data_IF_299263141225
#
_entry.id   IF_299263141225
#
_cell.length_a   1.000
_cell.length_b   1.000
_cell.length_c   1.000
_cell.angle_alpha   90.00
_cell.angle_beta   90.00
_cell.angle_gamma   90.00
#
_symmetry.space_group_name_H-M   'P 1'
#
loop_
_entity.id
_entity.type
_entity.pdbx_description
1 polymer ?
#
# COMPACT_ATOMS: atom_id res chain seq x y z
N UNK A 1 -60.36 -7.86 -52.76
CA UNK A 1 -59.01 -8.22 -52.29
C UNK A 1 -58.33 -7.50 -51.77
N UNK A 2 -57.28 -7.65 -51.06
CA UNK A 2 -56.43 -7.00 -49.70
C UNK A 2 -55.85 -5.81 -50.26
N UNK A 3 -55.63 -4.94 -49.71
CA UNK A 3 -54.50 -4.62 -48.27
C UNK A 3 -53.73 -4.40 -49.29
N UNK A 4 -52.32 -3.22 -48.83
CA UNK A 4 -52.32 -2.39 -48.02
C UNK A 4 -52.10 -1.00 -48.76
N UNK A 5 -51.99 0.48 -48.66
CA UNK A 5 -51.09 0.72 -46.86
C UNK A 5 -51.43 2.52 -46.88
N UNK A 6 -51.66 3.13 -45.60
CA UNK A 6 -51.77 4.15 -45.12
C UNK A 6 -50.64 4.99 -44.50
N UNK A 7 -50.04 6.05 -44.77
CA UNK A 7 -49.25 7.19 -43.18
C UNK A 7 -49.09 8.49 -44.40
N UNK A 8 -48.66 9.22 -43.27
CA UNK A 8 -48.41 10.85 -43.59
C UNK A 8 -47.35 11.41 -42.84
N UNK A 9 -46.40 12.57 -43.08
CA UNK A 9 -46.00 13.60 -42.28
C UNK A 9 -45.04 13.46 -40.58
N UNK A 10 -43.62 13.51 -41.16
CA UNK A 10 -43.23 14.66 -40.51
C UNK A 10 -43.16 15.29 -39.20
N UNK A 11 -41.83 14.63 -38.31
CA UNK A 11 -41.37 15.96 -37.39
C UNK A 11 -41.67 16.73 -36.22
N UNK A 12 -40.86 16.02 -35.18
CA UNK A 12 -40.35 17.22 -33.90
C UNK A 12 -41.19 17.34 -32.68
N UNK A 13 -40.57 16.46 -31.70
CA UNK A 13 -40.13 17.37 -30.53
C UNK A 13 -39.45 17.30 -29.67
N UNK A 14 -38.35 17.24 -29.23
CA UNK A 14 -37.50 16.64 -28.22
C UNK A 14 -37.66 16.41 -26.93
N UNK A 15 -38.46 15.64 -26.01
CA UNK A 15 -38.45 15.72 -25.05
C UNK A 15 -38.62 14.28 -24.30
N UNK A 16 -37.52 13.25 -23.97
CA UNK A 16 -37.82 11.68 -23.39
C UNK A 16 -36.99 11.82 -21.87
N UNK A 17 -37.66 11.49 -20.96
CA UNK A 17 -37.31 11.30 -20.00
C UNK A 17 -36.80 10.33 -19.39
N UNK A 18 -35.63 9.65 -18.77
CA UNK A 18 -34.67 8.70 -18.75
C UNK A 18 -34.94 8.14 -17.42
N UNK A 19 -35.80 7.79 -17.01
CA UNK A 19 -35.92 7.30 -15.60
C UNK A 19 -36.20 5.53 -15.54
N UNK A 20 -35.49 4.66 -15.96
CA UNK A 20 -36.14 3.21 -16.00
C UNK A 20 -34.49 2.27 -14.87
N UNK A 21 -35.30 2.09 -13.90
CA UNK A 21 -34.96 1.34 -12.77
C UNK A 21 -34.34 -0.19 -13.57
N UNK A 22 -33.34 -0.63 -13.46
CA UNK A 22 -33.21 -2.60 -13.29
C UNK A 22 -32.72 -2.92 -12.12
N UNK A 23 -33.82 -3.67 -11.71
CA UNK A 23 -33.18 -4.16 -10.25
C UNK A 23 -32.89 -5.53 -10.82
N UNK A 24 -31.40 -6.30 -10.24
CA UNK A 24 -30.78 -7.27 -10.93
C UNK A 24 -30.78 -8.37 -9.68
N UNK A 25 -30.69 -9.45 -9.84
CA UNK A 25 -30.93 -10.56 -9.15
C UNK A 25 -29.66 -10.50 -8.21
N UNK A 26 -29.71 -10.64 -6.92
CA UNK A 26 -28.52 -11.22 -5.79
C UNK A 26 -27.98 -11.94 -5.36
N UNK A 27 -28.98 -13.35 -5.87
CA UNK A 27 -28.38 -14.51 -5.85
C UNK A 27 -27.10 -15.29 -7.05
N UNK A 28 -26.83 -14.42 -8.35
CA UNK A 28 -25.80 -14.69 -8.64
C UNK A 28 -25.06 -13.98 -8.79
N UNK A 29 -24.38 -12.93 -8.07
CA UNK A 29 -23.37 -12.54 -7.96
C UNK A 29 -22.40 -13.41 -7.30
N UNK A 30 -22.76 -13.89 -5.99
CA UNK A 30 -22.27 -15.08 -5.29
C UNK A 30 -21.33 -16.54 -5.51
N UNK A 31 -22.17 -16.75 -6.48
CA UNK A 31 -21.69 -17.61 -7.64
C UNK A 31 -21.05 -17.75 -8.58
N UNK A 32 -20.36 -16.52 -8.67
CA UNK A 32 -19.22 -15.93 -9.54
C UNK A 32 -18.20 -15.75 -8.76
N UNK A 33 -18.21 -14.98 -7.56
CA UNK A 33 -17.20 -14.74 -6.59
C UNK A 33 -16.53 -15.98 -6.02
N UNK A 34 -16.96 -16.81 -5.53
CA UNK A 34 -16.81 -18.40 -5.01
C UNK A 34 -15.73 -19.13 -5.48
N UNK A 35 -16.46 -18.86 -7.03
CA UNK A 35 -15.60 -19.37 -8.15
C UNK A 35 -14.39 -18.74 -9.00
N UNK A 36 -14.30 -17.29 -8.30
CA UNK A 36 -12.96 -16.59 -8.64
C UNK A 36 -12.11 -16.81 -7.36
N UNK A 37 -12.33 -16.83 -6.18
CA UNK A 37 -11.85 -17.02 -4.97
C UNK A 37 -10.87 -18.79 -5.22
N UNK A 38 -11.84 -19.44 -5.51
CA UNK A 38 -11.09 -21.13 -5.27
C UNK A 38 -10.01 -20.97 -6.94
N UNK A 39 -10.37 -20.02 -7.78
CA UNK A 39 -9.24 -20.22 -8.89
C UNK A 39 -7.58 -19.39 -8.38
N UNK A 40 -8.57 -18.17 -7.72
CA UNK A 40 -6.52 -17.64 -7.16
C UNK A 40 -6.13 -18.48 -6.07
N UNK A 41 -6.83 -19.45 -5.30
CA UNK A 41 -6.41 -20.58 -4.10
C UNK A 41 -5.69 -21.63 -4.69
N UNK A 42 -5.83 -22.25 -6.29
CA UNK A 42 -5.34 -23.28 -6.69
C UNK A 42 -4.04 -22.38 -7.48
N UNK A 43 -3.99 -21.41 -8.34
CA UNK A 43 -2.85 -20.95 -8.74
C UNK A 43 -2.04 -20.39 -8.10
N UNK A 44 -2.27 -20.04 -6.58
CA UNK A 44 -1.14 -19.60 -5.74
C UNK A 44 -0.46 -20.77 -4.91
N UNK A 45 -1.22 -22.41 -5.06
CA UNK A 45 -0.38 -23.47 -4.62
C UNK A 45 0.50 -24.27 -6.00
N UNK A 46 -0.10 -23.74 -7.15
CA UNK A 46 0.76 -24.19 -8.15
C UNK A 46 1.89 -23.29 -8.47
N UNK A 47 2.46 -21.54 -8.09
CA UNK A 47 2.98 -21.04 -7.90
C UNK A 47 4.37 -21.09 -6.63
N UNK A 48 3.62 -21.73 -5.58
CA UNK A 48 4.53 -22.04 -4.21
C UNK A 48 5.49 -23.40 -4.87
N UNK A 49 4.56 -24.03 -5.51
CA UNK A 49 5.51 -25.44 -6.01
C UNK A 49 6.19 -25.14 -6.93
N UNK A 50 6.50 -24.21 -8.03
CA UNK A 50 7.86 -23.60 -8.84
C UNK A 50 8.46 -22.72 -7.79
N UNK A 51 8.44 -22.09 -7.11
CA UNK A 51 9.18 -21.09 -6.26
C UNK A 51 10.03 -22.11 -5.60
N UNK A 52 9.32 -22.85 -4.82
CA UNK A 52 9.90 -24.67 -3.86
C UNK A 52 11.20 -25.21 -4.69
N UNK A 53 11.12 -25.83 -6.13
CA UNK A 53 11.77 -26.10 -6.62
C UNK A 53 12.72 -25.56 -7.04
N UNK A 54 12.94 -24.45 -7.97
CA UNK A 54 13.90 -23.23 -8.02
C UNK A 54 14.54 -23.01 -7.18
N UNK A 55 14.25 -22.87 -5.52
CA UNK A 55 15.14 -22.31 -4.86
C UNK A 55 15.94 -23.65 -3.88
N UNK A 56 16.09 -24.44 -4.82
CA UNK A 56 16.63 -25.69 -4.59
C UNK A 56 18.02 -26.18 -5.33
N UNK A 57 17.79 -25.55 -6.71
CA UNK A 57 18.56 -25.70 -7.98
C UNK A 57 20.12 -24.32 -7.87
N UNK A 58 19.46 -23.65 -7.35
CA UNK A 58 20.32 -22.10 -7.15
C UNK A 58 21.42 -22.68 -6.06
N UNK A 59 20.91 -23.68 -5.45
CA UNK A 59 22.04 -23.60 -4.08
C UNK A 59 23.84 -24.85 -4.30
N UNK A 60 23.24 -25.14 -5.50
CA UNK A 60 24.71 -26.27 -6.11
C UNK A 60 26.03 -25.51 -6.64
N UNK A 61 26.23 -24.15 -6.14
CA UNK A 61 27.70 -23.46 -6.24
C UNK A 61 28.75 -23.75 -5.84
N UNK A 62 29.17 -24.26 -7.05
CA UNK A 62 30.62 -24.73 -7.39
C UNK A 62 31.78 -24.04 -6.51
N UNK A 63 32.18 -24.26 -5.35
CA UNK A 63 33.43 -23.14 -4.80
C UNK A 63 34.78 -23.38 -5.32
N UNK A 64 34.82 -22.93 -6.06
CA UNK A 64 36.43 -22.76 -7.00
C UNK A 64 36.86 -21.43 -6.68
N UNK A 65 37.22 -21.12 -4.94
CA UNK A 65 37.76 -19.64 -5.17
C UNK A 65 39.31 -19.79 -4.85
N UNK A 66 39.48 -18.77 -6.15
CA UNK A 66 40.74 -18.35 -6.38
C UNK A 66 41.46 -17.89 -5.77
N UNK A 67 42.30 -18.57 -5.24
CA UNK A 67 43.48 -17.55 -4.16
C UNK A 67 44.62 -16.66 -4.69
N UNK A 68 43.96 -15.66 -4.06
CA UNK A 68 44.92 -14.13 -4.47
C UNK A 68 44.94 -13.13 -3.26
N UNK A 69 46.37 -12.81 -2.74
CA UNK A 69 46.78 -12.01 -1.51
C UNK A 69 45.99 -12.03 -0.55
N UNK A 70 46.28 -11.67 0.49
CA UNK A 70 46.65 -12.13 2.12
C UNK A 70 46.33 -10.86 2.62
N UNK A 71 45.00 -10.48 3.65
CA UNK A 71 44.66 -9.64 4.63
C UNK A 71 44.12 -10.10 5.41
N UNK A 72 44.07 -10.32 6.80
CA UNK A 72 43.58 -10.84 7.59
C UNK A 72 42.53 -10.35 8.24
N UNK A 73 41.35 -10.04 7.64
CA UNK A 73 40.27 -10.09 7.94
C UNK A 73 39.42 -11.17 8.06
N UNK A 74 38.78 -11.72 9.20
CA UNK A 74 38.03 -12.55 9.49
C UNK A 74 36.40 -12.70 9.54
N UNK A 75 35.82 -13.21 9.67
CA UNK A 75 34.03 -12.80 9.55
C UNK A 75 33.72 -11.82 10.49
N UNK A 76 34.25 -12.52 12.16
CA UNK A 76 34.29 -12.23 13.40
C UNK A 76 34.60 -10.68 13.52
N UNK A 77 35.50 -10.09 13.08
CA UNK A 77 36.03 -8.35 12.42
C UNK A 77 34.43 -7.78 12.38
N UNK A 78 34.09 -8.60 11.08
CA UNK A 78 32.82 -7.99 10.45
C UNK A 78 31.63 -7.72 11.45
N UNK A 79 31.59 -8.79 11.99
CA UNK A 79 30.18 -9.21 13.15
C UNK A 79 30.55 -7.70 13.85
N UNK A 80 31.64 -8.16 14.80
CA UNK A 80 31.96 -7.23 15.79
C UNK A 80 31.82 -5.33 15.41
N UNK A 81 32.39 -5.00 14.26
CA UNK A 81 31.95 -3.80 13.35
C UNK A 81 31.01 -3.27 12.93
N UNK A 82 29.84 -4.42 12.89
CA UNK A 82 28.37 -3.93 12.66
C UNK A 82 28.36 -3.56 14.28
N UNK A 83 27.97 -4.55 15.47
CA UNK A 83 27.93 -4.64 16.64
C UNK A 83 28.18 -2.52 16.83
N UNK A 84 29.07 -2.51 16.79
CA UNK A 84 30.04 -1.50 17.54
C UNK A 84 29.07 -0.19 16.44
N UNK A 85 28.69 0.07 15.31
CA UNK A 85 28.35 0.19 14.51
C UNK A 85 26.61 0.10 14.85
N UNK A 86 26.06 0.05 14.88
CA UNK A 86 24.67 -0.20 15.66
C UNK A 86 24.67 0.40 17.14
N UNK A 87 25.60 -0.28 17.89
CA UNK A 87 25.63 0.42 19.37
C UNK A 87 25.69 2.31 19.10
N UNK A 88 26.84 2.54 18.43
CA UNK A 88 26.33 3.97 18.15
C UNK A 88 25.78 4.61 17.46
N UNK A 89 24.73 3.75 16.96
CA UNK A 89 23.22 4.91 16.15
C UNK A 89 22.38 4.49 17.23
N UNK A 90 22.28 3.62 18.25
CA UNK A 90 21.46 3.12 19.25
C UNK A 90 21.24 4.91 20.48
N UNK A 91 23.01 5.12 20.96
CA UNK A 91 22.77 6.22 21.47
C UNK A 91 22.84 7.26 21.19
N UNK A 92 22.58 7.74 19.60
CA UNK A 92 22.03 9.00 18.76
C UNK A 92 20.76 9.06 19.26
N UNK A 93 19.94 10.28 20.26
CA UNK A 93 18.82 10.86 19.99
C UNK A 93 18.20 11.32 18.79
N UNK A 94 17.16 10.94 18.33
CA UNK A 94 16.61 11.11 17.03
C UNK A 94 15.58 12.23 17.16
N UNK A 95 15.60 13.14 16.09
CA UNK A 95 14.22 14.30 16.01
C UNK A 95 13.20 13.70 15.62
N UNK A 96 11.77 13.69 16.14
CA UNK A 96 10.34 13.07 16.11
C UNK A 96 10.00 13.48 14.82
N UNK A 97 10.39 14.47 14.12
CA UNK A 97 10.09 14.67 12.75
C UNK A 97 11.01 14.57 11.64
N UNK A 98 12.36 15.23 11.72
CA UNK A 98 13.31 14.92 10.71
C UNK A 98 14.21 13.87 11.37
N UNK A 99 13.73 12.35 10.80
CA UNK A 99 15.08 11.45 11.06
C UNK A 99 15.27 10.48 9.84
N UNK A 100 16.43 9.83 9.81
CA UNK A 100 16.53 8.81 8.57
C UNK A 100 16.12 7.47 9.32
N UNK A 101 15.53 6.00 8.45
CA UNK A 101 15.27 4.87 9.41
C UNK A 101 16.87 3.94 9.29
N UNK A 102 16.74 3.03 10.40
CA UNK A 102 17.94 2.57 10.81
C UNK A 102 17.87 0.79 10.18
N UNK A 103 19.02 0.48 9.81
CA UNK A 103 19.88 -0.56 9.48
C UNK A 103 19.23 -0.99 8.17
N UNK A 104 18.62 -2.60 7.65
CA UNK A 104 18.77 -3.13 6.79
C UNK A 104 17.18 -2.89 6.12
N UNK A 105 16.57 -3.13 7.57
CA UNK A 105 15.00 -2.98 7.29
C UNK A 105 14.58 -1.43 7.20
N UNK A 106 15.07 -0.13 7.52
CA UNK A 106 14.92 0.76 7.12
C UNK A 106 15.35 1.13 5.31
N UNK A 107 16.64 0.64 5.05
CA UNK A 107 16.49 0.70 3.40
C UNK A 107 15.80 -0.05 2.55
N UNK A 108 15.40 -1.07 2.97
CA UNK A 108 13.94 -1.45 2.27
C UNK A 108 13.11 -1.12 2.06
N UNK A 109 12.52 0.31 3.36
CA UNK A 109 11.28 1.18 3.21
C UNK A 109 11.93 1.97 2.34
N UNK A 110 13.13 2.93 2.64
CA UNK A 110 13.63 3.85 2.05
C UNK A 110 13.53 3.96 0.52
N UNK A 111 13.91 2.37 0.04
CA UNK A 111 13.22 1.94 -1.44
C UNK A 111 12.14 1.89 -1.86
N UNK A 112 11.33 1.37 -1.30
CA UNK A 112 9.85 1.49 -1.20
C UNK A 112 9.39 3.24 -1.86
N UNK A 113 9.96 3.59 -0.87
CA UNK A 113 9.46 5.61 -1.13
C UNK A 113 10.00 6.17 -2.30
N UNK A 114 11.20 5.37 -2.71
CA UNK A 114 12.29 5.86 -4.27
C UNK A 114 11.54 6.36 -5.26
N UNK A 115 10.95 7.73 -5.14
CA UNK A 115 10.13 8.59 -5.87
C UNK A 115 8.76 8.83 -5.41
N UNK A 116 8.59 9.19 -4.25
CA UNK A 116 7.40 9.40 -3.79
C UNK A 116 7.46 10.94 -3.06
N UNK A 117 6.50 12.05 -3.28
CA UNK A 117 7.09 13.30 -2.18
C UNK A 117 6.90 13.07 -0.69
N UNK A 118 8.27 13.44 -0.02
CA UNK A 118 8.30 13.39 1.03
C UNK A 118 7.97 15.00 2.00
N UNK A 119 7.35 14.10 2.82
CA UNK A 119 6.02 15.07 3.29
C UNK A 119 6.38 15.59 5.19
N UNK A 120 7.35 16.96 5.11
CA UNK A 120 7.76 17.07 6.54
C UNK A 120 6.84 18.18 7.04
N UNK A 121 6.85 18.06 8.45
CA UNK A 121 6.18 19.32 9.23
C UNK A 121 4.57 19.06 9.40
N UNK A 122 4.01 18.34 7.64
CA UNK A 122 2.56 18.56 7.93
C UNK A 122 1.76 17.63 9.27
N UNK A 123 1.83 16.46 9.56
CA UNK A 123 1.16 15.69 10.73
C UNK A 123 2.03 15.46 12.20
N UNK A 124 2.16 16.43 12.81
CA UNK A 124 3.14 16.93 14.12
C UNK A 124 2.12 15.86 15.13
N UNK A 125 1.14 15.45 14.96
CA UNK A 125 0.88 15.19 15.90
C UNK A 125 0.84 13.29 16.04
N UNK A 126 1.87 13.00 15.18
CA UNK A 126 2.39 11.51 15.22
C UNK A 126 4.06 11.66 14.84
N UNK A 127 4.45 11.83 16.10
CA UNK A 127 5.67 11.97 16.02
C UNK A 127 6.63 10.39 16.13
N UNK A 128 7.92 10.44 15.53
CA UNK A 128 8.47 9.62 15.07
C UNK A 128 7.94 8.37 13.89
N UNK A 129 7.29 9.46 12.68
CA UNK A 129 6.74 8.80 11.60
C UNK A 129 7.76 9.69 10.54
N UNK A 130 7.82 9.16 9.41
CA UNK A 130 8.41 9.86 7.84
C UNK A 130 6.87 9.64 7.21
N UNK A 131 6.93 10.55 6.53
CA UNK A 131 5.48 10.46 5.60
C UNK A 131 5.81 10.54 4.16
N UNK A 132 5.48 10.31 3.39
CA UNK A 132 5.81 10.29 1.51
C UNK A 132 4.11 10.51 1.04
N UNK A 133 4.15 11.17 0.70
CA UNK A 133 2.64 11.40 -0.70
C UNK A 133 2.66 10.61 -1.89
N UNK A 134 1.70 9.92 -1.87
CA UNK A 134 1.59 8.59 -3.51
C UNK A 134 1.07 9.25 -4.25
N UNK A 135 1.13 9.68 -5.28
CA UNK A 135 0.50 10.94 -6.31
C UNK A 135 -0.35 9.49 -7.27
N UNK A 136 -1.40 9.52 -7.38
CA UNK A 136 -2.21 8.26 -8.37
C UNK A 136 -3.11 9.16 -9.52
N UNK A 137 -2.94 8.92 -10.51
CA UNK A 137 -3.72 9.65 -11.75
C UNK A 137 -4.63 8.60 -12.46
N UNK A 138 -4.78 6.92 -12.25
CA UNK A 138 -5.63 6.16 -12.82
C UNK A 138 -5.49 5.01 -11.66
N UNK A 139 -6.33 3.75 -12.04
CA UNK A 139 -6.06 2.86 -10.90
C UNK A 139 -4.64 2.09 -11.41
N UNK A 140 -4.06 2.51 -12.61
CA UNK A 140 -3.18 1.78 -13.67
C UNK A 140 -1.50 2.07 -12.27
N UNK A 141 -1.70 3.36 -12.33
CA UNK A 141 -0.37 3.39 -10.79
C UNK A 141 -0.15 2.47 -10.08
N UNK A 142 -1.57 1.94 -9.61
CA UNK A 142 -1.73 0.87 -8.03
C UNK A 142 -1.13 -0.37 -8.86
N UNK A 143 -1.66 -0.59 -10.15
CA UNK A 143 -1.55 -2.21 -11.22
C UNK A 143 0.16 -2.03 -11.24
N UNK A 144 1.60 -1.22 -11.53
CA UNK A 144 2.15 -0.96 -11.86
C UNK A 144 3.15 -1.93 -10.74
N UNK A 145 3.00 -3.33 -11.21
CA UNK A 145 4.09 -4.27 -10.84
C UNK A 145 5.54 -4.55 -11.01
N UNK A 146 5.92 -3.31 -11.64
CA UNK A 146 7.43 -3.63 -12.33
C UNK A 146 8.46 -3.10 -10.97
N UNK A 147 7.99 -2.76 -9.81
CA UNK A 147 8.79 -2.88 -8.83
C UNK A 147 7.78 -3.47 -7.84
N UNK A 148 8.42 -4.93 -7.90
CA UNK A 148 6.98 -6.00 -6.92
C UNK A 148 6.89 -5.41 -5.30
N UNK A 149 7.95 -4.88 -4.78
CA UNK A 149 8.38 -4.22 -3.58
C UNK A 149 7.40 -3.25 -2.81
N UNK A 150 7.59 -2.50 -3.89
CA UNK A 150 6.80 -1.20 -3.95
C UNK A 150 5.04 -1.55 -3.93
N UNK A 151 4.61 -2.20 -4.99
CA UNK A 151 3.83 -2.94 -5.73
C UNK A 151 3.19 -3.38 -4.37
N UNK A 152 3.62 -4.34 -3.30
CA UNK A 152 3.05 -5.39 -2.58
C UNK A 152 2.91 -4.40 -1.36
N UNK A 153 3.86 -3.32 -0.94
CA UNK A 153 3.72 -2.71 0.30
C UNK A 153 3.07 -1.17 -0.04
N UNK A 154 3.04 -0.56 -1.16
CA UNK A 154 2.55 0.73 -1.02
C UNK A 154 1.18 0.49 -1.55
N UNK A 155 0.54 0.11 -2.68
CA UNK A 155 -0.32 0.15 -3.84
C UNK A 155 -0.99 -1.37 -3.56
N UNK A 156 -1.01 -2.32 -3.79
CA UNK A 156 -1.55 -3.72 -3.03
C UNK A 156 -2.84 -3.45 -2.35
N UNK A 157 -1.97 -3.29 -1.14
CA UNK A 157 -2.63 -2.99 0.26
C UNK A 157 -3.86 -1.63 -0.04
N UNK A 158 -3.69 -1.06 -1.07
CA UNK A 158 -4.77 0.70 -1.25
C UNK A 158 -5.79 0.49 -2.32
N UNK A 159 -5.58 -0.74 -3.42
CA UNK A 159 -6.07 -0.60 -4.20
C UNK A 159 -7.72 -0.73 -3.90
N UNK A 160 -8.32 -1.46 -2.90
CA UNK A 160 -9.33 -1.03 -2.64
C UNK A 160 -10.09 -0.05 -2.10
N UNK A 161 -8.97 0.74 -1.93
CA UNK A 161 -9.91 2.39 -0.90
C UNK A 161 -9.73 3.14 -2.70
N UNK A 162 -9.13 2.73 -3.90
CA UNK A 162 -9.10 3.76 -5.17
C UNK A 162 -10.13 4.63 -5.07
N UNK A 163 -11.75 3.80 -4.99
CA UNK A 163 -12.74 4.74 -4.90
C UNK A 163 -12.70 5.86 -3.63
N UNK A 164 -12.14 5.91 -2.63
CA UNK A 164 -11.44 7.47 -1.95
C UNK A 164 -10.61 7.91 -2.68
N UNK A 165 -9.48 7.06 -2.33
CA UNK A 165 -7.93 8.07 -3.14
C UNK A 165 -8.20 9.11 -4.50
N UNK A 166 -9.25 8.56 -5.55
CA UNK A 166 -9.32 9.02 -6.76
C UNK A 166 -9.81 10.72 -6.50
N UNK A 167 -10.08 10.43 -5.59
CA UNK A 167 -11.11 11.84 -5.17
C UNK A 167 -10.25 12.94 -4.49
N UNK A 168 -9.14 12.85 -4.50
CA UNK A 168 -8.16 13.67 -4.16
C UNK A 168 -6.74 13.54 -5.30
N UNK A 169 -6.50 11.74 -5.81
CA UNK A 169 -5.40 11.63 -6.65
C UNK A 169 -4.56 11.53 -5.60
N UNK A 170 -4.38 11.41 -4.77
CA UNK A 170 -3.33 10.64 -4.02
C UNK A 170 -3.47 9.97 -2.42
N UNK A 171 -2.65 9.45 -2.11
CA UNK A 171 -2.88 8.93 -0.43
C UNK A 171 -1.14 9.12 -0.07
N UNK A 172 -1.57 8.75 1.30
CA UNK A 172 0.07 9.06 1.98
C UNK A 172 0.23 7.55 2.73
N UNK A 173 2.05 7.51 2.50
CA UNK A 173 2.14 6.05 3.19
C UNK A 173 3.47 6.76 4.07
N UNK A 174 3.19 6.40 5.41
CA UNK A 174 3.96 7.01 6.74
C UNK A 174 4.66 5.59 7.26
N UNK A 175 5.99 5.84 7.91
CA UNK A 175 6.83 4.96 8.05
C UNK A 175 7.34 5.09 10.13
N UNK A 176 6.55 4.50 11.08
CA UNK A 176 6.08 4.88 12.03
C UNK A 176 7.56 4.00 13.15
N UNK A 177 8.38 4.96 13.59
CA UNK A 177 9.35 4.05 14.42
C UNK A 177 8.71 3.83 15.97
N UNK A 178 9.82 3.66 16.79
CA UNK A 178 9.87 3.85 18.02
C UNK A 178 10.91 5.16 18.11
N UNK A 179 11.69 5.50 19.59
CA UNK A 179 11.93 6.39 20.03
C UNK A 179 13.88 5.98 19.56
N UNK A 180 14.17 5.25 18.73
CA UNK A 180 15.41 4.45 18.84
C UNK A 180 15.49 4.23 17.10
N UNK A 181 14.69 4.84 16.48
CA UNK A 181 14.80 5.03 14.58
C UNK A 181 14.00 3.27 14.58
N UNK A 182 13.73 2.35 15.38
CA UNK A 182 13.50 1.39 14.80
C UNK A 182 11.78 1.11 14.14
N UNK A 183 11.50 0.90 13.59
CA UNK A 183 10.15 0.83 12.36
C UNK A 183 8.86 -0.59 13.23
N UNK A 184 8.02 -0.12 13.57
CA UNK A 184 6.91 -0.50 14.34
C UNK A 184 5.92 -0.85 13.22
N UNK A 185 5.32 0.00 12.60
CA UNK A 185 4.31 0.05 11.60
C UNK A 185 4.46 1.03 10.23
N UNK A 186 3.66 0.37 9.30
CA UNK A 186 3.49 1.00 8.14
C UNK A 186 2.25 1.69 8.27
N UNK A 187 1.85 3.26 8.16
CA UNK A 187 0.76 4.08 7.89
C UNK A 187 0.14 3.95 7.03
N UNK A 188 -1.06 3.90 6.57
CA UNK A 188 -1.71 4.62 5.38
C UNK A 188 -2.54 5.49 5.52
N UNK A 189 -2.89 6.51 4.76
CA UNK A 189 -3.40 7.62 5.34
C UNK A 189 -4.33 8.30 3.74
N UNK A 190 -5.07 8.27 3.84
CA UNK A 190 -6.32 8.36 2.70
C UNK A 190 -6.91 9.56 3.54
N UNK A 191 -6.57 10.96 1.79
CA UNK A 191 -7.20 12.26 2.34
C UNK A 191 -8.53 12.25 2.73
N UNK A 192 -9.26 13.01 3.55
CA UNK A 192 -10.91 12.86 3.59
C UNK A 192 -10.91 14.26 4.99
N UNK A 193 -12.08 14.80 5.07
CA UNK A 193 -12.76 15.62 6.20
C UNK A 193 -13.12 14.68 7.39
N UNK A 194 -13.64 15.04 8.51
CA UNK A 194 -13.45 14.43 9.65
C UNK A 194 -15.18 13.62 9.37
N UNK A 195 -15.72 13.40 8.64
CA UNK A 195 -17.32 13.42 8.08
C UNK A 195 -16.97 11.32 7.80
N UNK A 196 -17.86 10.91 8.07
CA UNK A 196 -18.19 9.78 8.43
C UNK A 196 -18.28 8.73 6.46
N UNK A 197 -18.92 9.51 5.77
CA UNK A 197 -18.93 8.98 4.25
C UNK A 197 -17.25 9.51 3.80
N UNK A 198 -16.45 10.22 4.50
CA UNK A 198 -14.93 10.05 3.79
C UNK A 198 -14.47 9.36 4.64
N UNK A 199 -14.74 8.78 5.33
CA UNK A 199 -13.92 7.67 6.13
C UNK A 199 -14.19 5.98 5.08
N UNK A 200 -12.90 5.56 5.00
CA UNK A 200 -13.32 4.31 4.09
C UNK A 200 -13.87 2.95 4.96
N UNK A 201 -14.54 2.22 3.91
CA UNK A 201 -15.80 1.36 4.46
C UNK A 201 -16.29 1.57 6.26
N UNK A 202 -16.15 3.09 6.28
CA UNK A 202 -16.83 3.51 7.77
C UNK A 202 -16.37 2.86 8.84
N UNK A 203 -14.55 2.77 8.69
CA UNK A 203 -13.42 2.06 9.15
C UNK A 203 -13.31 0.88 9.81
N UNK A 204 -14.19 0.14 8.80
CA UNK A 204 -14.74 -1.09 9.13
C UNK A 204 -12.97 -1.81 9.17
N UNK A 205 -12.25 -1.37 7.89
CA UNK A 205 -10.97 -1.84 7.75
C UNK A 205 -10.03 -0.93 7.82
N UNK A 206 -9.77 -0.47 9.12
CA UNK A 206 -9.05 0.00 10.02
C UNK A 206 -8.24 0.96 9.68
N UNK A 207 -9.54 1.96 8.98
CA UNK A 207 -9.01 3.31 9.06
C UNK A 207 -9.74 4.42 9.96
N UNK A 208 -9.44 4.11 10.86
CA UNK A 208 -10.24 4.61 12.47
C UNK A 208 -9.90 6.17 12.97
N UNK A 209 -8.57 6.27 12.98
CA UNK A 209 -7.85 7.53 13.26
C UNK A 209 -7.93 8.42 12.44
N UNK A 210 -8.73 9.74 12.33
CA UNK A 210 -8.14 10.78 11.79
C UNK A 210 -7.29 11.88 12.32
N UNK A 211 -6.70 12.14 11.56
CA UNK A 211 -5.57 13.83 11.80
C UNK A 211 -5.74 14.85 11.02
N UNK A 212 -5.57 15.90 11.57
CA UNK A 212 -5.52 17.15 10.93
C UNK A 212 -4.30 17.54 9.74
N UNK A 213 -4.95 18.55 8.94
CA UNK A 213 -3.79 19.21 7.65
C UNK A 213 -4.35 20.38 8.25
N UNK A 214 -2.65 21.41 7.59
CA UNK A 214 -3.16 22.77 8.25
C UNK A 214 -4.43 23.62 8.29
N UNK A 215 -5.08 23.27 7.62
CA UNK A 215 -6.28 24.10 7.86
C UNK A 215 -8.01 23.66 8.29
N UNK A 216 -7.90 22.67 9.49
CA UNK A 216 -8.43 22.06 10.09
C UNK A 216 -9.76 21.52 9.65
N UNK A 217 -9.91 21.30 8.19
CA UNK A 217 -11.47 21.01 7.93
C UNK A 217 -10.90 19.84 6.73
N UNK A 218 -9.68 19.75 6.14
CA UNK A 218 -8.87 18.86 5.67
C UNK A 218 -8.37 18.37 6.05
N UNK A 219 -8.06 16.67 6.30
CA UNK A 219 -7.31 15.59 7.05
C UNK A 219 -6.87 14.44 6.63
N UNK A 220 -6.72 13.63 7.45
CA UNK A 220 -6.37 11.84 6.84
C UNK A 220 -7.02 11.29 7.63
N UNK A 221 -7.97 9.75 6.87
CA UNK A 221 -8.22 8.85 7.58
C UNK A 221 -7.08 8.19 7.58
N UNK A 222 -6.75 7.39 8.97
CA UNK A 222 -5.14 6.54 8.87
C UNK A 222 -5.83 4.97 9.15
N UNK A 223 -4.78 4.18 8.70
CA UNK A 223 -4.53 2.87 8.90
C UNK A 223 -3.55 2.49 9.82
N UNK A 224 -3.08 1.58 10.58
CA UNK A 224 -1.96 1.61 11.04
C UNK A 224 -1.84 -0.37 11.45
N UNK A 225 -0.77 -0.56 10.68
CA UNK A 225 -0.50 -1.65 9.87
C UNK A 225 0.89 -2.33 10.41
N UNK A 226 0.80 -3.68 11.29
CA UNK A 226 1.99 -3.99 12.22
C UNK A 226 2.58 -5.13 10.92
N UNK A 227 3.41 -5.00 10.45
CA UNK A 227 4.29 -5.64 8.81
C UNK A 227 4.91 -6.97 9.58
N UNK A 228 4.72 -6.86 10.85
CA UNK A 228 5.64 -8.76 11.37
C UNK A 228 4.58 -9.31 12.06
N UNK A 229 3.60 -8.92 12.58
CA UNK A 229 2.25 -9.22 13.09
C UNK A 229 1.09 -9.67 12.30
N UNK A 230 1.42 -9.31 10.80
CA UNK A 230 0.23 -8.84 10.14
C UNK A 230 -0.97 -8.41 10.56
N UNK A 231 -1.30 -7.59 10.85
CA UNK A 231 -2.02 -7.29 11.24
C UNK A 231 -2.43 -5.62 11.86
N UNK A 232 -3.69 -5.26 11.29
CA UNK A 232 -3.94 -3.66 11.54
C UNK A 232 -4.57 -3.37 12.90
N UNK A 233 -3.69 -2.50 13.71
CA UNK A 233 -3.83 -2.13 15.09
C UNK A 233 -4.40 -0.54 14.62
N UNK A 234 -5.17 -0.56 16.13
CA UNK A 234 -5.96 0.50 16.72
C UNK A 234 -5.22 1.73 17.56
N UNK A 235 -4.83 2.32 17.37
CA UNK A 235 -3.68 3.29 18.51
C UNK A 235 -4.83 3.44 19.59
N UNK A 236 -4.73 2.99 20.88
CA UNK A 236 -5.05 3.51 22.33
C UNK A 236 -4.71 4.74 22.50
N UNK A 237 -5.69 5.43 22.73
CA UNK A 237 -5.65 6.89 23.58
C UNK A 237 -5.41 6.83 25.06
#
# INVERSE_FOLDING_TARGET
DKHDYHEKHDHDNDKYDYHKKYDYDDDKHDYYEDKYEQYEKDKWEEKKKEEYHKHNEDYECDVKCHRGSDDGITSRDFDEYEILINKSKENQEIDPYDFKLRGAIGDFFNNITKGFEEVKGKFKEIKYCKWFKVKINSIDDMCNTADYNKYTVAYYPMLNYYPYIKKYGYFFIGYKCDSNGNLKYIVYGVPGKKDKDEQPYVGKTGFVTWISSDDDKNGCWLMFYDFKNSNIVVPMK
#
